data_IF_034739582776
#
_entry.id   IF_034739582776
#
_cell.length_a   1.000
_cell.length_b   1.000
_cell.length_c   1.000
_cell.angle_alpha   90.00
_cell.angle_beta   90.00
_cell.angle_gamma   90.00
#
_symmetry.space_group_name_H-M   'P 1'
#
loop_
_entity.id
_entity.type
_entity.pdbx_description
1 polymer ?
#
# COMPACT_ATOMS: atom_id res chain seq x y z
N UNK A 1 -75.88 42.20 8.15
CA UNK A 1 -74.99 40.76 8.53
C UNK A 1 -75.00 39.75 7.62
N UNK A 2 -73.93 39.47 7.01
CA UNK A 2 -73.76 37.99 6.43
C UNK A 2 -72.74 38.06 5.64
N UNK A 3 -71.11 38.36 6.57
CA UNK A 3 -69.67 38.35 5.90
C UNK A 3 -69.28 36.84 5.53
N UNK A 4 -68.88 36.83 3.88
CA UNK A 4 -68.56 35.73 3.42
C UNK A 4 -66.92 35.06 3.58
N UNK A 5 -66.77 34.72 4.49
CA UNK A 5 -65.65 33.93 4.47
C UNK A 5 -64.65 33.26 3.52
N UNK A 6 -63.98 33.26 2.43
CA UNK A 6 -63.61 32.47 1.82
C UNK A 6 -62.51 31.70 2.35
N UNK A 7 -62.71 30.62 2.55
CA UNK A 7 -60.85 29.97 2.87
C UNK A 7 -60.55 29.72 2.02
N UNK A 8 -59.02 30.71 1.90
CA UNK A 8 -57.70 30.43 0.79
C UNK A 8 -56.82 28.93 0.97
N UNK A 9 -56.86 27.87 0.10
CA UNK A 9 -55.84 26.73 0.25
C UNK A 9 -54.62 27.18 0.40
N UNK A 10 -54.21 27.09 1.82
CA UNK A 10 -52.53 27.86 1.91
C UNK A 10 -51.98 25.90 1.34
N UNK A 11 -52.08 25.60 0.48
CA UNK A 11 -51.27 24.72 -0.04
C UNK A 11 -49.70 24.65 0.09
N UNK A 12 -49.02 24.85 1.50
CA UNK A 12 -47.51 24.99 1.29
C UNK A 12 -47.09 23.33 1.83
N UNK A 13 -47.03 22.93 0.42
CA UNK A 13 -45.94 22.05 0.26
C UNK A 13 -44.84 22.10 -1.00
N UNK A 14 -44.26 22.83 -1.32
CA UNK A 14 -43.18 22.73 -2.41
C UNK A 14 -42.04 22.98 -2.00
N UNK A 15 -40.82 22.59 -1.24
CA UNK A 15 -39.38 22.63 -1.54
C UNK A 15 -39.22 21.65 -0.16
N UNK A 16 -37.88 20.49 -0.82
CA UNK A 16 -37.19 19.70 -0.15
C UNK A 16 -36.62 19.04 -0.62
N UNK A 17 -35.85 19.22 -2.22
CA UNK A 17 -35.36 18.24 -2.93
C UNK A 17 -34.03 18.81 -3.72
N UNK A 18 -33.02 18.78 -2.86
CA UNK A 18 -32.03 19.30 -3.43
C UNK A 18 -30.90 19.04 -1.91
N UNK A 19 -29.84 18.30 -2.32
CA UNK A 19 -28.56 17.91 -2.20
C UNK A 19 -28.25 16.75 -1.00
N UNK A 20 -27.73 16.20 -1.53
CA UNK A 20 -27.64 14.19 -0.30
C UNK A 20 -26.80 13.59 -1.42
N UNK A 21 -26.19 13.87 -2.26
CA UNK A 21 -25.22 12.62 -2.88
C UNK A 21 -24.23 12.66 -3.49
N UNK A 22 -22.99 13.38 -2.80
CA UNK A 22 -21.63 13.15 -3.40
C UNK A 22 -20.55 13.05 -2.01
N UNK A 23 -20.34 11.84 -1.82
CA UNK A 23 -19.29 11.55 -1.11
C UNK A 23 -18.76 10.47 -1.59
N UNK A 24 -19.16 9.63 -2.17
CA UNK A 24 -18.66 8.02 -1.95
C UNK A 24 -16.76 7.77 -3.49
N UNK A 25 -16.66 9.37 -3.64
CA UNK A 25 -15.42 8.78 -4.74
C UNK A 25 -13.87 8.94 -3.66
N UNK A 26 -13.85 9.19 -2.43
CA UNK A 26 -12.75 9.52 -1.87
C UNK A 26 -11.95 8.18 -1.35
N UNK A 27 -12.56 6.75 -1.52
CA UNK A 27 -12.07 5.50 -1.06
C UNK A 27 -10.79 5.10 -1.64
N UNK A 28 -10.07 6.15 -2.91
CA UNK A 28 -9.49 4.97 -3.39
C UNK A 28 -7.94 5.21 -3.64
N UNK A 29 -7.40 6.09 -2.68
CA UNK A 29 -6.22 6.87 -2.57
C UNK A 29 -5.10 6.20 -1.48
N UNK A 30 -5.33 5.05 -0.73
CA UNK A 30 -4.69 4.71 -0.05
C UNK A 30 -4.17 3.52 -0.61
N UNK A 31 -2.57 3.61 -0.90
CA UNK A 31 -1.63 2.78 -1.31
C UNK A 31 -2.17 1.62 -0.44
N UNK A 32 -2.61 0.11 -0.76
CA UNK A 32 -2.83 -0.55 0.28
C UNK A 32 -1.25 -1.63 -0.16
N UNK A 33 -0.35 -1.17 -0.61
CA UNK A 33 0.57 -1.71 -0.92
C UNK A 33 1.82 -2.28 0.51
N UNK A 34 2.01 -3.30 1.24
CA UNK A 34 2.58 -3.34 2.17
C UNK A 34 4.02 -3.26 2.19
N UNK A 35 4.62 -2.70 3.01
CA UNK A 35 6.05 -2.79 3.17
C UNK A 35 6.88 -3.84 3.34
N UNK A 36 8.07 -4.30 2.84
CA UNK A 36 9.02 -5.40 3.03
C UNK A 36 9.86 -5.50 4.74
N UNK A 37 9.66 -3.90 4.98
CA UNK A 37 10.21 -4.20 6.52
C UNK A 37 9.46 -2.83 6.81
N UNK A 38 9.89 -2.48 8.34
CA UNK A 38 8.84 -1.47 8.71
C UNK A 38 10.12 -0.06 9.16
N UNK A 39 9.29 0.72 9.44
CA UNK A 39 9.94 1.92 8.80
C UNK A 39 11.18 1.61 11.02
N UNK A 40 12.63 2.40 9.70
CA UNK A 40 13.48 1.91 10.59
C UNK A 40 14.72 0.40 10.30
N UNK A 41 13.75 -0.15 9.56
CA UNK A 41 14.51 -1.07 9.40
C UNK A 41 14.84 -1.41 7.54
N UNK A 42 15.69 -2.20 7.39
CA UNK A 42 16.05 -2.13 5.96
C UNK A 42 16.04 -3.97 5.46
N UNK A 43 15.61 -4.08 4.18
CA UNK A 43 16.17 -5.64 4.07
C UNK A 43 17.06 -6.17 3.46
N UNK A 44 17.00 -7.42 4.10
CA UNK A 44 18.78 -7.68 3.15
C UNK A 44 18.24 -9.23 2.97
N UNK A 45 19.09 -9.72 1.73
CA UNK A 45 18.59 -11.33 1.23
C UNK A 45 19.39 -12.37 1.87
N UNK A 46 19.69 -13.32 2.18
CA UNK A 46 20.19 -15.00 2.16
C UNK A 46 21.30 -15.14 1.13
N UNK A 47 22.38 -15.48 1.10
CA UNK A 47 23.35 -15.23 0.14
C UNK A 47 23.17 -16.79 -0.21
N UNK A 48 22.94 -17.34 -1.02
CA UNK A 48 23.15 -19.02 -2.03
C UNK A 48 21.69 -19.30 -1.93
N UNK A 49 20.35 -18.71 -1.61
CA UNK A 49 19.01 -19.71 -0.86
C UNK A 49 18.05 -17.99 -1.48
N UNK A 50 17.04 -18.49 -1.12
CA UNK A 50 16.15 -16.88 -1.46
C UNK A 50 15.77 -16.76 0.01
N UNK A 51 15.29 -16.01 0.16
CA UNK A 51 14.56 -15.56 1.56
C UNK A 51 15.32 -13.93 1.53
N UNK A 52 14.62 -13.65 2.92
CA UNK A 52 15.08 -12.13 3.30
C UNK A 52 14.73 -12.03 4.85
N UNK A 53 15.37 -11.07 5.24
CA UNK A 53 15.22 -10.58 6.65
C UNK A 53 15.44 -9.15 6.81
N UNK A 54 14.59 -8.87 8.01
CA UNK A 54 14.89 -6.78 8.53
C UNK A 54 15.35 -6.58 9.31
N UNK A 55 16.52 -5.63 8.90
CA UNK A 55 17.58 -5.24 9.70
C UNK A 55 17.53 -4.14 10.30
N UNK A 56 18.06 -3.79 11.50
CA UNK A 56 17.45 -2.34 11.56
C UNK A 56 18.55 -1.02 11.25
N UNK A 57 18.50 0.26 10.84
CA UNK A 57 19.11 0.72 10.09
C UNK A 57 19.92 1.24 11.26
N UNK A 58 21.43 1.39 10.03
CA UNK A 58 23.12 1.57 10.73
C UNK A 58 23.74 -0.01 11.56
N UNK A 59 22.55 -0.90 11.51
CA UNK A 59 23.33 -2.68 11.89
C UNK A 59 24.12 -2.85 10.89
N UNK A 60 25.17 -3.65 10.85
CA UNK A 60 25.41 -4.97 9.74
C UNK A 60 24.47 -6.09 9.61
N UNK A 61 23.97 -6.21 8.81
CA UNK A 61 23.42 -8.16 8.10
C UNK A 61 23.85 -9.38 9.01
N UNK A 62 23.30 -10.16 9.57
CA UNK A 62 23.94 -10.77 10.30
C UNK A 62 24.22 -11.89 9.52
N UNK A 63 25.53 -13.05 10.07
CA UNK A 63 26.11 -13.76 9.14
C UNK A 63 24.99 -14.50 8.34
N UNK A 64 25.77 -14.73 7.12
CA UNK A 64 25.14 -15.57 6.06
C UNK A 64 23.78 -14.59 5.55
N UNK A 65 23.50 -12.95 5.31
CA UNK A 65 22.82 -12.61 4.53
C UNK A 65 23.60 -10.69 4.35
N UNK A 66 23.11 -10.28 3.29
CA UNK A 66 23.61 -9.69 2.43
C UNK A 66 22.62 -8.58 1.85
N UNK A 67 23.40 -7.13 1.80
CA UNK A 67 22.52 -6.05 1.28
C UNK A 67 22.06 -6.58 0.05
N UNK A 68 21.22 -5.95 -0.18
CA UNK A 68 20.55 -5.85 -1.73
C UNK A 68 21.42 -5.04 -2.84
N UNK A 69 22.01 -5.18 -3.79
CA UNK A 69 22.44 -4.38 -4.92
C UNK A 69 21.92 -3.61 -5.00
N UNK A 70 22.29 -2.03 -4.80
CA UNK A 70 21.91 -0.73 -4.96
C UNK A 70 21.12 -0.42 -6.36
N UNK A 71 19.73 -0.24 -6.18
CA UNK A 71 18.24 -0.01 -6.81
C UNK A 71 18.02 -1.19 -6.97
N UNK A 72 18.25 -2.05 -6.39
CA UNK A 72 17.35 -3.55 -6.83
C UNK A 72 17.23 -4.25 -5.23
N UNK A 73 16.28 -3.25 -3.90
CA UNK A 73 16.08 -3.25 -3.06
C UNK A 73 14.34 -3.15 -3.04
N UNK A 74 13.84 -4.47 -2.49
CA UNK A 74 12.56 -4.40 -2.79
C UNK A 74 11.99 -3.61 -1.14
N UNK A 75 10.80 -2.53 -2.02
CA UNK A 75 10.58 -1.51 -1.17
C UNK A 75 9.20 -2.09 -0.41
N UNK A 76 8.33 -2.68 -1.27
CA UNK A 76 7.09 -3.48 -1.04
C UNK A 76 6.51 -4.75 -1.53
N UNK A 77 5.95 -5.56 -0.92
CA UNK A 77 5.51 -6.94 -0.83
C UNK A 77 4.99 -6.97 -2.52
N UNK A 78 5.21 -7.94 -3.50
CA UNK A 78 4.71 -8.26 -4.60
C UNK A 78 5.39 -7.32 -5.17
N UNK A 79 6.19 -5.83 -4.92
CA UNK A 79 7.22 -5.57 -6.12
C UNK A 79 7.71 -6.01 -6.94
N UNK A 80 8.30 -5.20 -7.86
CA UNK A 80 8.80 -6.02 -8.70
C UNK A 80 10.97 -6.83 -8.38
N UNK A 81 11.35 -6.09 -7.17
CA UNK A 81 12.67 -6.71 -6.72
C UNK A 81 11.90 -8.03 -5.59
N UNK A 82 10.91 -7.93 -4.90
CA UNK A 82 10.25 -8.90 -4.54
C UNK A 82 10.25 -10.43 -5.01
N UNK A 83 9.36 -9.67 -6.20
CA UNK A 83 9.34 -11.15 -7.38
C UNK A 83 10.48 -11.17 -8.07
N UNK A 84 11.69 -10.23 -8.38
CA UNK A 84 12.62 -11.28 -8.62
C UNK A 84 13.64 -12.03 -7.84
N UNK A 85 13.45 -11.94 -6.65
CA UNK A 85 14.51 -12.11 -5.75
C UNK A 85 13.81 -14.10 -5.32
N UNK A 86 12.54 -13.78 -5.63
CA UNK A 86 11.96 -15.37 -5.06
C UNK A 86 12.66 -16.30 -6.10
N UNK A 87 13.06 -16.04 -7.21
CA UNK A 87 13.87 -16.91 -7.93
C UNK A 87 15.65 -16.69 -8.18
N UNK A 88 15.78 -15.28 -7.77
CA UNK A 88 17.26 -15.10 -7.69
C UNK A 88 18.12 -15.07 -6.38
N UNK A 89 19.24 -14.99 -6.13
CA UNK A 89 20.28 -14.77 -4.89
C UNK A 89 21.65 -14.22 -5.01
N UNK A 90 22.55 -13.77 -4.46
CA UNK A 90 23.96 -13.87 -4.24
C UNK A 90 24.88 -14.81 -3.84
N UNK A 91 25.81 -15.30 -4.90
CA UNK A 91 26.50 -15.82 -4.67
C UNK A 91 27.87 -15.24 -3.52
N UNK A 92 28.72 -16.30 -3.10
CA UNK A 92 29.62 -15.87 -1.65
C UNK A 92 30.25 -14.71 -2.23
N UNK A 93 30.83 -14.14 -4.07
CA UNK A 93 31.29 -13.48 -4.41
C UNK A 93 30.27 -12.11 -4.34
N UNK A 94 29.19 -12.32 -4.54
CA UNK A 94 28.19 -11.00 -4.49
C UNK A 94 27.56 -10.73 -6.38
N UNK A 95 27.69 -11.92 -6.94
CA UNK A 95 27.41 -11.98 -8.39
C UNK A 95 25.56 -12.67 -8.32
N UNK A 96 24.91 -12.11 -8.55
CA UNK A 96 23.66 -12.58 -8.94
C UNK A 96 23.46 -14.05 -9.70
N UNK A 97 22.64 -14.52 -9.11
CA UNK A 97 22.79 -16.10 -9.57
C UNK A 97 21.50 -16.66 -9.51
N UNK A 98 20.34 -17.39 -10.22
CA UNK A 98 19.40 -18.06 -10.77
C UNK A 98 19.65 -19.04 -8.54
N UNK A 99 18.56 -19.40 -8.47
CA UNK A 99 18.30 -20.53 -7.38
C UNK A 99 17.58 -21.70 -7.48
N UNK A 100 18.61 -22.51 -8.32
CA UNK A 100 18.01 -23.95 -8.93
C UNK A 100 17.72 -24.80 -7.92
N UNK A 101 16.42 -24.95 -7.86
CA UNK A 101 15.81 -26.33 -6.76
C UNK A 101 16.81 -27.52 -6.85
#
# INVERSE_FOLDING_TARGET
>A
MRTTSRPRPLRTTAALAVGGAVFALLTSACSTADAVCSDGEYPVLYVGSTGSACVKDGEEPPKGYARYPEGKVPEHVDDQWWTYWNEHTLDKDGKIIEVSE
#
